data_IF_899910887047
#
_entry.id   IF_899910887047
#
_cell.length_a   1.000
_cell.length_b   1.000
_cell.length_c   1.000
_cell.angle_alpha   90.00
_cell.angle_beta   90.00
_cell.angle_gamma   90.00
#
_symmetry.space_group_name_H-M   'P 1'
#
loop_
_entity.id
_entity.type
_entity.pdbx_description
1 polymer ?
#
# COMPACT_ATOMS: atom_id res chain seq x y z
N UNK A 1 -39.79 23.88 -1.97
CA UNK A 1 -38.35 23.68 -2.10
C UNK A 1 -37.33 24.25 -3.27
N UNK A 2 -36.42 24.82 -3.36
CA UNK A 2 -35.28 24.82 -4.36
C UNK A 2 -35.02 23.43 -5.27
N UNK A 3 -35.62 23.47 -6.80
CA UNK A 3 -34.94 22.36 -7.59
C UNK A 3 -33.75 21.91 -7.47
N UNK A 4 -32.53 23.23 -7.41
CA UNK A 4 -31.43 22.89 -6.56
C UNK A 4 -31.06 22.05 -5.30
N UNK A 5 -31.71 22.28 -4.17
CA UNK A 5 -31.89 21.55 -2.96
C UNK A 5 -31.99 19.87 -3.25
N UNK A 6 -33.40 19.68 -4.12
CA UNK A 6 -33.47 18.57 -4.38
C UNK A 6 -32.33 17.60 -5.29
N UNK A 7 -31.82 18.38 -6.03
CA UNK A 7 -30.26 17.61 -6.41
C UNK A 7 -29.37 17.90 -5.92
N UNK A 8 -28.95 18.55 -4.92
CA UNK A 8 -27.94 18.53 -3.84
C UNK A 8 -28.52 17.39 -2.92
N UNK A 9 -29.61 16.80 -2.45
CA UNK A 9 -30.25 15.51 -1.64
C UNK A 9 -29.91 14.40 -2.37
N UNK A 10 -30.13 14.41 -3.86
CA UNK A 10 -30.16 13.27 -4.62
C UNK A 10 -28.85 13.22 -4.61
N UNK A 11 -28.08 13.87 -5.00
CA UNK A 11 -26.31 13.62 -5.31
C UNK A 11 -25.92 12.86 -3.65
N UNK A 12 -26.43 13.47 -2.66
CA UNK A 12 -25.40 12.95 -1.22
C UNK A 12 -26.23 12.05 -0.84
N UNK A 13 -27.44 11.18 -1.48
CA UNK A 13 -28.08 9.75 -1.44
C UNK A 13 -26.94 9.06 -2.00
N UNK A 14 -26.86 9.32 -3.28
CA UNK A 14 -26.53 8.20 -4.93
C UNK A 14 -24.73 8.43 -4.17
N UNK A 15 -23.88 9.49 -3.28
CA UNK A 15 -22.67 9.23 -2.60
C UNK A 15 -22.98 7.95 -1.35
N UNK A 16 -23.52 7.86 -0.93
CA UNK A 16 -23.94 6.88 0.07
C UNK A 16 -24.43 5.55 -0.32
N UNK A 17 -24.68 5.54 -1.65
CA UNK A 17 -25.52 4.19 -2.16
C UNK A 17 -24.60 3.86 -2.77
N UNK A 18 -23.54 4.58 -3.75
CA UNK A 18 -22.10 4.22 -4.19
C UNK A 18 -20.98 3.90 -3.16
N UNK A 19 -21.04 4.49 -2.11
CA UNK A 19 -19.80 3.71 -1.25
C UNK A 19 -20.58 2.75 -0.34
N UNK A 20 -21.63 2.46 -0.01
CA UNK A 20 -22.27 1.07 0.68
C UNK A 20 -21.76 -0.01 -0.80
N UNK A 21 -22.30 0.43 -1.43
CA UNK A 21 -22.05 -0.66 -2.72
C UNK A 21 -20.07 -0.63 -3.29
N UNK A 22 -19.65 0.27 -3.16
CA UNK A 22 -18.24 -0.04 -3.06
C UNK A 22 -17.84 -1.00 -1.80
N UNK A 23 -18.13 -0.55 -0.60
CA UNK A 23 -17.71 -1.78 0.76
C UNK A 23 -18.06 -3.00 0.48
N UNK A 24 -19.07 -3.19 -0.45
CA UNK A 24 -19.52 -4.81 -0.71
C UNK A 24 -18.67 -5.03 -1.21
N UNK A 25 -18.46 -4.69 -2.64
CA UNK A 25 -17.61 -4.85 -3.82
C UNK A 25 -16.14 -5.15 -3.36
N UNK A 26 -15.76 -4.36 -2.68
CA UNK A 26 -14.13 -4.74 -2.04
C UNK A 26 -14.23 -5.83 -0.41
N UNK A 27 -15.19 -6.11 -0.44
CA UNK A 27 -15.61 -7.07 0.49
C UNK A 27 -15.35 -8.63 -0.49
N UNK A 28 -16.51 -8.59 -1.73
CA UNK A 28 -16.25 -9.91 -1.97
C UNK A 28 -14.64 -10.02 -2.83
N UNK A 29 -13.92 -8.92 -3.26
CA UNK A 29 -12.55 -8.96 -3.70
C UNK A 29 -11.40 -9.18 -2.81
N UNK A 30 -11.89 -8.76 -1.54
CA UNK A 30 -11.02 -9.23 -0.47
C UNK A 30 -10.89 -11.15 -0.32
N UNK A 31 -12.15 -11.50 -0.17
CA UNK A 31 -12.38 -12.87 0.21
C UNK A 31 -12.19 -14.00 -1.15
N UNK A 32 -11.90 -13.00 -2.73
CA UNK A 32 -11.97 -13.58 -3.49
C UNK A 32 -10.23 -13.72 -3.93
N UNK A 33 -9.91 -12.73 -3.11
CA UNK A 33 -8.00 -12.52 -2.94
C UNK A 33 -7.82 -14.05 -1.55
N UNK A 34 -8.40 -13.89 -0.73
CA UNK A 34 -8.26 -14.82 0.46
C UNK A 34 -8.34 -15.96 -0.21
N UNK A 35 -8.97 -16.62 -1.26
CA UNK A 35 -9.64 -17.83 -1.83
C UNK A 35 -8.45 -17.84 -3.20
N UNK A 36 -7.75 -17.13 -3.42
CA UNK A 36 -6.83 -17.23 -4.10
C UNK A 36 -5.07 -17.87 -3.48
N UNK A 37 -5.60 -17.20 -2.19
CA UNK A 37 -4.04 -17.74 -0.87
C UNK A 37 -4.82 -18.96 -0.61
N UNK A 38 -6.13 -19.12 -0.13
CA UNK A 38 -6.19 -20.47 0.33
C UNK A 38 -6.36 -22.00 -1.02
N UNK A 39 -6.02 -21.48 -2.10
CA UNK A 39 -6.04 -22.27 -3.11
C UNK A 39 -5.04 -22.48 -3.91
N UNK A 40 -4.48 -21.51 -3.65
CA UNK A 40 -2.97 -21.47 -4.76
C UNK A 40 -1.55 -22.42 -3.79
N UNK A 41 -0.91 -22.80 -5.08
CA UNK A 41 0.55 -23.42 -4.61
C UNK A 41 1.38 -22.73 -3.98
N UNK A 42 2.29 -23.64 -3.02
CA UNK A 42 3.32 -23.10 -2.14
C UNK A 42 4.04 -23.02 -3.37
N UNK A 43 5.16 -22.09 -3.25
CA UNK A 43 6.35 -22.26 -3.51
C UNK A 43 6.82 -21.28 -4.95
N UNK A 44 5.91 -20.72 -5.82
CA UNK A 44 6.93 -20.05 -7.02
C UNK A 44 7.11 -18.55 -6.21
N UNK A 45 6.40 -18.02 -5.46
CA UNK A 45 6.88 -16.54 -5.39
C UNK A 45 8.21 -16.39 -5.00
N UNK A 46 8.46 -17.58 -4.09
CA UNK A 46 9.67 -17.64 -2.72
C UNK A 46 10.36 -17.97 -4.01
N UNK A 47 10.67 -19.10 -5.26
CA UNK A 47 11.39 -19.35 -6.14
C UNK A 47 11.66 -18.12 -7.10
N UNK A 48 10.46 -17.41 -7.64
CA UNK A 48 11.05 -16.16 -8.44
C UNK A 48 11.78 -15.21 -7.55
N UNK A 49 11.46 -14.80 -6.23
CA UNK A 49 12.07 -14.34 -6.00
C UNK A 49 14.11 -14.45 -5.45
N UNK A 50 14.39 -15.87 -5.33
CA UNK A 50 15.35 -16.94 -5.09
C UNK A 50 16.19 -16.69 -6.64
N UNK A 51 15.67 -16.34 -7.43
CA UNK A 51 16.31 -16.52 -9.20
C UNK A 51 16.12 -14.71 -9.61
N UNK A 52 16.41 -14.08 -8.71
CA UNK A 52 16.88 -12.33 -9.17
C UNK A 52 18.44 -12.36 -8.90
N UNK A 53 19.23 -12.73 -9.79
CA UNK A 53 20.92 -12.89 -9.36
C UNK A 53 21.63 -11.10 -9.23
N UNK A 54 21.06 -10.75 -7.71
CA UNK A 54 22.02 -9.53 -7.87
C UNK A 54 23.24 -10.20 -6.96
N UNK A 55 23.77 -10.46 -7.45
CA UNK A 55 25.83 -10.74 -7.18
C UNK A 55 25.98 -12.43 -7.38
N UNK A 56 25.61 -12.88 -8.91
CA UNK A 56 26.90 -14.15 -9.10
C UNK A 56 27.93 -12.93 -9.55
N UNK A 57 29.07 -13.10 -8.69
CA UNK A 57 30.50 -12.19 -8.63
C UNK A 57 30.99 -13.82 -9.85
N UNK A 58 30.58 -13.60 -11.26
CA UNK A 58 31.76 -14.44 -12.03
C UNK A 58 33.40 -14.63 -10.77
N UNK A 59 33.30 -15.65 -10.24
CA UNK A 59 35.01 -16.28 -10.29
C UNK A 59 35.35 -16.34 -12.19
N UNK A 60 36.45 -15.79 -12.14
CA UNK A 60 37.52 -16.26 -12.75
C UNK A 60 37.92 -17.42 -12.93
N UNK A 61 37.39 -18.83 -13.60
CA UNK A 61 37.94 -19.77 -13.42
C UNK A 61 39.21 -19.25 -14.73
N UNK A 62 40.28 -19.61 -13.68
CA UNK A 62 41.88 -19.70 -14.71
C UNK A 62 41.89 -20.94 -15.27
N UNK A 63 42.32 -20.44 -16.05
CA UNK A 63 42.72 -22.06 -17.63
C UNK A 63 43.80 -22.77 -16.97
N UNK A 64 43.00 -24.34 -16.84
CA UNK A 64 44.15 -25.01 -16.65
C UNK A 64 44.33 -25.74 -17.92
N UNK A 65 45.77 -25.58 -18.02
CA UNK A 65 46.54 -26.50 -19.24
C UNK A 65 46.06 -27.74 -19.55
N UNK A 66 46.58 -28.23 -21.05
CA UNK A 66 46.50 -29.56 -20.97
C UNK A 66 47.20 -30.40 -20.85
N UNK A 67 47.15 -31.70 -20.18
CA UNK A 67 48.02 -32.71 -20.30
C UNK A 67 47.47 -33.79 -20.98
N UNK A 68 48.39 -34.19 -21.89
CA UNK A 68 48.44 -35.44 -23.29
C UNK A 68 47.95 -36.75 -22.15
N UNK A 69 47.31 -37.81 -22.98
CA UNK A 69 47.65 -38.90 -22.04
C UNK A 69 47.05 -40.17 -22.76
N UNK A 70 47.12 -40.95 -23.89
CA UNK A 70 46.40 -41.91 -24.61
C UNK A 70 46.40 -43.16 -24.07
N UNK A 71 45.47 -43.32 -24.11
CA UNK A 71 45.40 -45.32 -23.82
C UNK A 71 43.90 -45.44 -24.78
N UNK A 72 43.63 -46.14 -25.50
CA UNK A 72 42.94 -47.17 -26.17
C UNK A 72 42.15 -48.09 -25.46
N UNK A 73 40.52 -47.86 -25.87
CA UNK A 73 39.63 -49.07 -25.24
C UNK A 73 38.84 -48.57 -24.14
N UNK A 74 37.45 -48.52 -24.38
CA UNK A 74 36.44 -48.61 -23.87
C UNK A 74 34.95 -48.72 -24.17
N UNK A 75 34.29 -49.56 -24.57
CA UNK A 75 33.15 -49.54 -25.11
C UNK A 75 32.15 -48.72 -24.77
N UNK A 76 31.59 -47.44 -25.80
CA UNK A 76 30.61 -46.58 -25.66
C UNK A 76 29.24 -47.42 -25.12
N UNK A 77 28.70 -47.23 -24.27
CA UNK A 77 27.35 -47.83 -24.13
C UNK A 77 26.73 -46.37 -24.07
N UNK A 78 25.68 -46.08 -25.01
CA UNK A 78 24.80 -45.22 -25.48
C UNK A 78 24.09 -45.33 -24.46
N UNK A 79 23.83 -43.97 -23.32
CA UNK A 79 22.70 -43.62 -22.54
C UNK A 79 21.81 -43.04 -23.43
N UNK A 80 20.78 -43.47 -23.29
CA UNK A 80 19.69 -42.38 -23.64
C UNK A 80 19.95 -41.54 -23.29
N UNK A 81 20.35 -40.14 -23.51
CA UNK A 81 19.78 -38.68 -23.21
C UNK A 81 18.66 -38.42 -23.31
N UNK A 82 17.93 -38.40 -22.69
CA UNK A 82 16.56 -38.13 -21.55
C UNK A 82 16.49 -36.80 -22.51
N UNK A 83 16.11 -36.35 -23.51
CA UNK A 83 15.14 -34.91 -24.09
C UNK A 83 14.77 -34.82 -23.23
N UNK A 84 15.11 -33.63 -22.00
CA UNK A 84 13.99 -33.16 -20.93
C UNK A 84 13.05 -31.96 -21.91
N UNK A 85 12.52 -32.12 -23.15
CA UNK A 85 11.44 -31.20 -23.44
C UNK A 85 11.42 -29.83 -22.10
N UNK A 86 11.85 -28.93 -22.45
CA UNK A 86 11.79 -28.08 -21.00
C UNK A 86 10.43 -27.51 -21.86
N UNK A 87 9.12 -28.09 -21.09
CA UNK A 87 7.92 -27.32 -21.11
C UNK A 87 8.04 -25.82 -20.56
N UNK A 88 7.92 -25.08 -21.65
CA UNK A 88 7.77 -23.32 -21.39
C UNK A 88 6.21 -23.08 -20.82
N UNK A 89 6.75 -23.25 -19.17
CA UNK A 89 6.49 -22.57 -18.34
C UNK A 89 4.81 -22.05 -18.97
N UNK A 90 3.54 -22.08 -18.93
CA UNK A 90 2.73 -21.64 -19.21
C UNK A 90 2.91 -19.83 -18.56
N UNK A 91 2.49 -18.36 -18.93
CA UNK A 91 2.83 -17.26 -18.21
C UNK A 91 1.86 -17.53 -17.22
N UNK A 92 3.19 -17.20 -16.33
CA UNK A 92 2.66 -17.51 -14.84
C UNK A 92 1.85 -16.37 -14.46
N UNK A 93 0.81 -17.13 -13.38
CA UNK A 93 -0.10 -16.61 -12.87
C UNK A 93 0.97 -15.38 -11.91
N UNK A 94 0.23 -14.18 -11.90
CA UNK A 94 0.77 -13.09 -11.32
C UNK A 94 0.45 -12.77 -9.20
N UNK A 95 0.83 -13.15 -8.90
CA UNK A 95 0.50 -13.49 -6.97
C UNK A 95 0.41 -14.74 -6.69
N UNK A 96 -0.14 -14.82 -5.53
CA UNK A 96 -0.29 -16.08 -4.49
C UNK A 96 -0.78 -17.42 -5.24
N UNK A 97 -1.05 -17.23 -6.17
CA UNK A 97 -2.29 -18.29 -6.94
C UNK A 97 -1.02 -19.48 -7.52
N UNK A 98 0.48 -19.21 -7.41
CA UNK A 98 1.22 -20.39 -7.78
C UNK A 98 1.13 -21.03 -9.34
N UNK A 99 1.17 -22.52 -9.45
CA UNK A 99 0.90 -22.76 -10.38
C UNK A 99 -0.74 -23.57 -10.41
N UNK A 100 -1.56 -22.78 -9.49
CA UNK A 100 -2.66 -23.17 -9.65
C UNK A 100 -3.84 -22.85 -10.56
N UNK A 101 -4.58 -22.70 -11.93
CA UNK A 101 -5.19 -22.16 -12.48
C UNK A 101 -6.38 -21.59 -11.76
N UNK A 102 -6.78 -22.44 -10.89
CA UNK A 102 -8.17 -22.18 -10.52
C UNK A 102 -7.84 -21.01 -9.58
N UNK A 103 -6.47 -20.96 -8.41
CA UNK A 103 -6.42 -20.00 -7.78
C UNK A 103 -6.33 -18.57 -8.69
N UNK A 104 -5.21 -18.69 -10.02
CA UNK A 104 -4.83 -17.97 -10.83
C UNK A 104 -6.52 -16.89 -10.87
N UNK A 105 -7.71 -17.83 -11.45
CA UNK A 105 -8.93 -17.25 -11.94
C UNK A 105 -9.25 -16.10 -10.73
N UNK A 106 -9.33 -16.76 -9.46
CA UNK A 106 -9.41 -16.14 -7.99
C UNK A 106 -9.12 -15.00 -7.62
N UNK A 107 -7.35 -14.90 -8.63
CA UNK A 107 -6.87 -14.10 -7.92
C UNK A 107 -7.62 -12.30 -9.33
N UNK A 108 -7.56 -13.09 -10.63
CA UNK A 108 -8.10 -11.73 -11.81
C UNK A 108 -9.32 -11.44 -10.90
N UNK A 109 -10.14 -12.18 -10.47
CA UNK A 109 -11.90 -11.20 -10.00
C UNK A 109 -11.54 -11.03 -9.14
N UNK A 110 -10.28 -10.65 -7.71
CA UNK A 110 -10.41 -9.66 -7.04
C UNK A 110 -9.40 -8.54 -7.92
N UNK A 111 -8.60 -8.80 -8.60
CA UNK A 111 -8.00 -7.56 -9.34
C UNK A 111 -9.34 -6.67 -10.00
N UNK A 112 -10.35 -7.54 -10.76
CA UNK A 112 -11.73 -6.87 -11.11
C UNK A 112 -12.54 -6.36 -10.61
N UNK A 113 -12.77 -7.04 -9.57
CA UNK A 113 -13.55 -6.76 -8.15
C UNK A 113 -13.16 -5.40 -7.55
N UNK A 114 -11.91 -5.60 -7.71
CA UNK A 114 -10.70 -4.33 -6.73
C UNK A 114 -10.81 -2.89 -7.82
N UNK A 115 -10.80 -2.94 -9.15
CA UNK A 115 -11.19 -2.13 -10.07
C UNK A 115 -12.88 -1.43 -10.14
N UNK A 116 -13.37 -2.26 -10.04
CA UNK A 116 -15.08 -2.12 -9.75
C UNK A 116 -15.41 -1.40 -8.60
N UNK A 117 -14.83 -1.57 -7.48
CA UNK A 117 -15.11 -1.27 -6.21
C UNK A 117 -14.48 0.44 -6.11
N UNK A 118 -13.40 0.34 -6.61
CA UNK A 118 -12.10 2.18 -6.67
C UNK A 118 -12.92 2.69 -7.74
N UNK A 119 -13.50 2.27 -8.78
CA UNK A 119 -14.38 3.03 -9.32
C UNK A 119 -16.04 4.08 -8.56
N UNK A 120 -16.48 2.48 -8.30
CA UNK A 120 -17.76 2.92 -7.52
C UNK A 120 -17.37 3.76 -6.26
N UNK A 121 -16.22 3.96 -5.26
CA UNK A 121 -15.85 4.43 -4.39
C UNK A 121 -15.74 5.98 -4.66
N UNK A 122 -14.69 5.96 -5.94
CA UNK A 122 -14.26 7.18 -6.75
C UNK A 122 -15.56 8.32 -7.13
N UNK A 123 -16.43 7.22 -7.53
CA UNK A 123 -17.94 7.74 -8.05
C UNK A 123 -18.27 8.37 -6.19
N UNK A 124 -18.82 7.46 -5.45
CA UNK A 124 -19.07 7.98 -3.89
C UNK A 124 -18.39 9.70 -3.49
N UNK A 125 -17.25 9.62 -4.29
CA UNK A 125 -16.42 10.69 -3.30
C UNK A 125 -16.80 11.87 -4.48
N UNK A 126 -16.86 11.86 -5.48
CA UNK A 126 -17.14 12.74 -6.83
C UNK A 126 -18.63 13.54 -6.75
N UNK A 127 -19.42 12.20 -6.41
CA UNK A 127 -20.91 12.91 -5.98
C UNK A 127 -21.18 13.54 -4.61
N UNK A 128 -20.16 13.07 -4.04
CA UNK A 128 -20.53 14.04 -2.38
C UNK A 128 -19.74 15.22 -2.63
N UNK A 129 -18.80 15.42 -3.27
CA UNK A 129 -18.69 16.92 -3.88
C UNK A 129 -19.05 17.34 -4.41
N UNK A 130 -19.80 17.18 -5.32
CA UNK A 130 -21.09 17.66 -6.23
C UNK A 130 -22.32 18.27 -5.48
N UNK A 131 -22.66 17.80 -4.42
CA UNK A 131 -23.46 18.39 -3.54
C UNK A 131 -23.58 19.01 -2.97
N UNK A 132 -21.83 19.26 -2.74
CA UNK A 132 -21.90 20.49 -1.60
C UNK A 132 -21.25 21.66 -2.26
N UNK A 133 -21.16 21.24 -3.77
CA UNK A 133 -20.02 22.50 -4.82
C UNK A 133 -18.85 22.46 -4.28
N UNK A 134 -17.85 21.22 -3.49
CA UNK A 134 -16.54 21.56 -3.38
C UNK A 134 -16.02 20.40 -2.93
N UNK A 135 -14.53 20.13 -2.97
CA UNK A 135 -13.61 18.84 -2.80
C UNK A 135 -14.35 18.38 -1.52
N UNK A 136 -14.00 16.91 -0.79
CA UNK A 136 -15.04 16.36 -0.08
C UNK A 136 -14.27 15.84 0.76
N UNK A 137 -13.16 16.59 1.20
CA UNK A 137 -11.87 16.34 2.45
C UNK A 137 -12.37 17.46 3.52
N UNK A 138 -13.31 17.93 3.99
CA UNK A 138 -13.46 18.82 5.06
C UNK A 138 -13.18 18.26 6.44
N UNK A 139 -13.72 17.44 6.48
CA UNK A 139 -13.90 16.40 7.89
C UNK A 139 -13.52 15.10 7.88
N UNK A 140 -13.16 14.82 9.07
CA UNK A 140 -13.03 13.12 9.06
C UNK A 140 -13.21 12.08 7.92
N UNK A 141 -14.65 11.76 7.99
CA UNK A 141 -15.05 11.25 7.32
C UNK A 141 -14.94 11.11 5.79
N UNK A 142 -14.87 12.29 5.14
CA UNK A 142 -14.04 12.25 3.64
C UNK A 142 -12.70 11.98 4.11
N UNK A 143 -12.18 12.85 4.26
CA UNK A 143 -10.59 12.04 4.71
C UNK A 143 -10.33 10.85 4.55
N UNK A 144 -11.15 10.17 5.62
CA UNK A 144 -10.82 8.66 5.78
C UNK A 144 -11.16 8.17 4.26
N UNK A 145 -12.01 8.46 3.14
CA UNK A 145 -12.57 7.80 2.27
C UNK A 145 -11.69 8.16 1.79
N UNK A 146 -11.44 9.44 0.82
CA UNK A 146 -10.23 9.69 0.12
C UNK A 146 -8.92 8.76 0.36
N UNK A 147 -8.29 8.96 1.54
CA UNK A 147 -7.48 8.18 1.86
C UNK A 147 -7.46 6.76 1.04
N UNK A 148 -8.22 6.11 1.86
CA UNK A 148 -8.44 4.62 1.60
C UNK A 148 -9.00 4.93 0.11
N UNK A 149 -9.08 5.78 -0.83
CA UNK A 149 -9.29 5.36 -2.16
C UNK A 149 -7.89 5.56 -2.67
N UNK A 150 -7.15 6.75 -2.57
CA UNK A 150 -5.76 6.58 -2.66
C UNK A 150 -4.84 5.17 -2.04
N UNK A 151 -5.31 4.57 -1.22
CA UNK A 151 -4.52 3.37 -1.02
C UNK A 151 -4.67 2.69 -1.88
N UNK A 152 -6.13 2.58 -1.91
CA UNK A 152 -6.20 1.43 -3.09
C UNK A 152 -5.60 1.48 -4.68
N UNK A 153 -5.98 3.12 -5.33
CA UNK A 153 -5.20 3.65 -6.22
C UNK A 153 -3.86 3.16 -6.05
N UNK A 154 -3.33 3.66 -5.33
CA UNK A 154 -1.81 3.56 -5.27
C UNK A 154 -1.45 1.64 -5.31
N UNK A 155 -2.19 0.38 -4.27
CA UNK A 155 -2.33 -0.45 -4.61
C UNK A 155 -2.09 -0.54 -6.54
N UNK A 156 -3.11 -0.51 -7.02
CA UNK A 156 -3.33 -0.74 -8.36
C UNK A 156 -2.52 -0.21 -9.48
N UNK A 157 -1.66 0.91 -8.81
CA UNK A 157 -0.33 1.61 -9.38
C UNK A 157 0.53 1.20 -9.61
N UNK A 158 0.74 0.05 -8.51
CA UNK A 158 2.17 -1.04 -8.52
C UNK A 158 1.59 -2.24 -8.94
N UNK A 159 0.43 -2.49 -8.81
CA UNK A 159 -0.12 -3.97 -9.42
C UNK A 159 0.25 -3.96 -11.14
N UNK A 160 0.10 -2.18 -11.76
CA UNK A 160 0.49 -1.97 -12.99
C UNK A 160 1.64 -1.83 -13.51
N UNK A 161 2.37 -1.38 -12.93
CA UNK A 161 3.83 -1.28 -12.80
C UNK A 161 4.50 -2.44 -12.22
N UNK A 162 4.33 -3.70 -11.34
CA UNK A 162 4.47 -4.95 -11.37
C UNK A 162 3.97 -5.84 -10.92
N UNK A 163 3.99 -7.06 -12.00
CA UNK A 163 3.23 -8.09 -12.60
C UNK A 163 2.80 -8.84 -11.17
N UNK A 164 3.69 -9.12 -10.20
CA UNK A 164 3.99 -9.90 -9.33
C UNK A 164 3.74 -9.65 -7.86
N UNK A 165 2.69 -8.64 -7.69
CA UNK A 165 1.96 -7.96 -6.60
C UNK A 165 0.60 -8.26 -6.06
N UNK A 166 0.02 -9.57 -6.41
CA UNK A 166 -1.23 -9.66 -6.54
C UNK A 166 -1.80 -10.18 -4.86
N UNK A 167 -0.35 -10.58 -4.26
CA UNK A 167 -0.22 -11.00 -2.76
C UNK A 167 -1.12 -9.53 -1.80
N UNK A 168 -0.30 -8.68 -2.16
CA UNK A 168 -0.67 -7.46 -1.12
C UNK A 168 -2.67 -7.41 -1.30
N UNK A 169 -3.08 -7.67 -2.14
CA UNK A 169 -4.18 -7.36 -2.53
C UNK A 169 -4.80 -8.48 -0.62
N UNK A 170 -4.91 -9.12 -0.20
CA UNK A 170 -5.20 -9.33 0.94
C UNK A 170 -5.04 -8.21 2.16
N UNK A 171 -3.86 -7.96 2.03
CA UNK A 171 -3.40 -7.30 3.94
C UNK A 171 -4.05 -5.29 3.28
N UNK A 172 -3.90 -4.79 1.88
CA UNK A 172 -4.51 -3.84 1.15
C UNK A 172 -5.75 -3.61 1.78
N UNK A 173 -6.59 -4.84 1.44
CA UNK A 173 -8.00 -4.76 0.74
C UNK A 173 -8.84 -4.52 2.84
N UNK A 174 -8.02 -5.31 3.27
CA UNK A 174 -8.64 -5.52 4.86
C UNK A 174 -8.11 -4.52 5.24
N UNK A 175 -7.28 -3.51 5.28
CA UNK A 175 -7.11 -2.49 6.00
C UNK A 175 -7.56 -1.24 5.41
N UNK A 176 -8.21 -1.15 4.61
CA UNK A 176 -9.00 -0.42 3.70
C UNK A 176 -10.71 -0.65 4.06
N UNK A 177 -10.83 -2.16 4.30
CA UNK A 177 -11.92 -2.22 4.51
C UNK A 177 -12.60 -1.93 6.20
N UNK A 178 -11.45 -2.30 7.14
CA UNK A 178 -11.09 -1.55 8.29
C UNK A 178 -11.31 0.35 8.26
N UNK A 179 -10.53 0.41 7.48
CA UNK A 179 -10.55 2.52 7.21
C UNK A 179 -12.65 2.75 7.10
N UNK A 180 -12.62 2.39 6.05
CA UNK A 180 -14.30 2.64 5.18
C UNK A 180 -15.32 2.19 6.83
N UNK A 181 -14.85 0.87 7.02
CA UNK A 181 -15.77 0.58 8.32
C UNK A 181 -15.98 1.33 9.33
N UNK A 182 -14.61 1.94 9.76
CA UNK A 182 -14.29 3.09 10.67
C UNK A 182 -15.09 4.10 10.53
N UNK A 183 -14.76 4.09 8.75
CA UNK A 183 -15.62 6.00 8.39
C UNK A 183 -17.10 5.94 8.25
N UNK A 184 -17.50 4.83 7.77
CA UNK A 184 -19.11 4.71 7.78
C UNK A 184 -19.97 4.63 9.41
N UNK A 185 -18.95 3.90 10.07
CA UNK A 185 -19.76 4.06 11.26
C UNK A 185 -20.00 4.65 12.72
N UNK A 186 -18.63 5.40 12.86
CA UNK A 186 -17.96 6.08 13.25
C UNK A 186 -17.85 7.71 13.11
N UNK A 187 -17.16 7.84 11.97
CA UNK A 187 -16.89 9.18 11.68
C UNK A 187 -17.93 10.32 10.74
N UNK A 188 -18.88 9.33 10.46
CA UNK A 188 -19.60 9.79 9.50
C UNK A 188 -20.22 10.95 9.62
N UNK A 189 -20.65 12.00 9.24
CA UNK A 189 -21.42 13.40 9.25
C UNK A 189 -21.77 13.94 7.72
N UNK A 190 -23.24 14.08 7.82
CA UNK A 190 -24.01 14.53 6.87
C UNK A 190 -23.06 15.76 5.65
N UNK A 191 -22.82 15.39 4.42
CA UNK A 191 -22.30 16.57 3.89
C UNK A 191 -22.91 18.05 3.95
N UNK A 192 -22.15 18.90 4.24
CA UNK A 192 -22.28 20.55 4.60
C UNK A 192 -21.13 21.64 4.12
N UNK A 193 -21.69 22.96 3.94
CA UNK A 193 -20.88 23.41 3.69
C UNK A 193 -19.33 23.96 4.75
N UNK A 194 -18.57 24.16 4.17
CA UNK A 194 -17.54 24.34 5.08
C UNK A 194 -17.03 25.47 5.29
N UNK A 195 -16.62 25.74 6.71
CA UNK A 195 -16.15 26.63 7.23
C UNK A 195 -15.38 28.14 6.55
N UNK A 196 -15.79 29.21 6.93
CA UNK A 196 -14.77 30.05 5.74
C UNK A 196 -13.40 30.14 5.58
N UNK A 197 -12.85 29.55 6.87
CA UNK A 197 -11.01 29.35 6.66
C UNK A 197 -11.19 28.29 5.85
N UNK A 198 -12.10 27.59 5.39
CA UNK A 198 -11.51 26.65 4.20
C UNK A 198 -12.17 26.53 2.89
N UNK A 199 -12.14 27.56 2.38
CA UNK A 199 -12.61 28.60 1.35
C UNK A 199 -11.62 28.65 0.69
N UNK A 200 -10.47 28.48 0.09
CA UNK A 200 -9.18 28.18 -0.33
C UNK A 200 -9.12 27.01 -1.22
N UNK A 201 -8.48 27.36 -2.79
CA UNK A 201 -7.70 26.71 -3.49
C UNK A 201 -6.69 25.75 -3.19
N UNK A 202 -5.48 26.27 -1.93
CA UNK A 202 -4.63 25.98 -1.44
C UNK A 202 -4.67 24.75 -0.58
N UNK A 203 -6.06 24.60 0.86
CA UNK A 203 -6.61 23.64 0.96
C UNK A 203 -7.11 22.46 -0.12
N UNK A 204 -7.43 22.48 -1.24
CA UNK A 204 -7.40 21.41 -2.23
C UNK A 204 -6.21 20.95 -2.46
N UNK A 205 -5.34 21.82 -2.87
CA UNK A 205 -3.90 21.58 -3.45
C UNK A 205 -3.10 20.52 -1.94
N UNK A 206 -3.58 21.17 -0.51
CA UNK A 206 -2.76 20.25 0.05
C UNK A 206 -3.26 19.40 0.93
N UNK A 207 -4.66 18.80 0.80
CA UNK A 207 -5.31 18.26 1.05
C UNK A 207 -5.16 16.58 0.38
N UNK A 208 -5.19 16.93 -1.09
CA UNK A 208 -4.83 16.17 -2.21
C UNK A 208 -3.75 15.60 -2.00
N UNK A 209 -2.53 16.41 -1.87
CA UNK A 209 -0.87 15.95 -1.42
C UNK A 209 -0.86 14.96 -0.37
N UNK A 210 -1.97 15.70 0.89
CA UNK A 210 -1.39 14.65 2.10
C UNK A 210 -2.10 13.54 1.77
N UNK A 211 -3.22 12.80 1.57
CA UNK A 211 -4.26 12.32 0.90
C UNK A 211 -3.50 11.21 0.11
N UNK A 212 -2.43 11.44 -0.82
CA UNK A 212 -2.16 10.64 -1.91
C UNK A 212 -0.86 10.06 -1.27
N UNK A 213 -0.06 11.06 -0.48
CA UNK A 213 1.01 10.86 0.20
C UNK A 213 0.73 9.79 1.27
N UNK A 214 -0.14 10.06 2.13
CA UNK A 214 -0.75 8.64 3.49
C UNK A 214 -1.18 7.81 2.47
N UNK A 215 -1.69 7.80 1.81
CA UNK A 215 -1.56 6.53 0.68
C UNK A 215 -0.95 5.52 0.14
N UNK A 216 0.36 6.07 0.10
CA UNK A 216 1.52 5.66 -0.64
C UNK A 216 2.02 4.87 0.60
N UNK A 217 2.40 5.85 1.95
CA UNK A 217 2.89 5.65 3.15
C UNK A 217 2.31 4.48 3.47
N UNK A 218 0.79 3.99 3.07
CA UNK A 218 0.10 3.13 4.21
C UNK A 218 0.67 1.75 3.29
N UNK A 219 0.82 1.82 2.07
CA UNK A 219 1.28 0.63 0.99
C UNK A 219 2.64 0.56 1.52
N UNK A 220 3.51 1.43 2.01
CA UNK A 220 5.02 0.87 2.62
C UNK A 220 4.89 0.26 3.90
N UNK A 221 3.85 1.23 4.98
CA UNK A 221 3.72 0.07 6.34
C UNK A 221 3.23 -1.34 6.50
N UNK A 222 2.07 -1.55 5.18
CA UNK A 222 1.99 -2.69 5.31
C UNK A 222 2.60 -3.41 4.40
N UNK A 223 3.60 -3.41 3.32
CA UNK A 223 4.78 -4.05 3.04
C UNK A 223 6.02 -4.29 4.24
N UNK A 224 6.14 -3.27 5.12
CA UNK A 224 6.94 -3.19 5.99
C UNK A 224 6.49 -4.25 7.48
N UNK A 225 5.39 -3.91 7.70
CA UNK A 225 4.63 -5.46 8.20
C UNK A 225 5.04 -6.26 7.83
N UNK A 226 4.97 -6.91 6.82
CA UNK A 226 4.93 -8.43 5.86
C UNK A 226 6.72 -8.53 5.63
N UNK A 227 7.18 -7.53 5.48
CA UNK A 227 8.81 -7.74 5.51
C UNK A 227 9.11 -8.50 6.91
N UNK A 228 8.73 -7.87 8.07
CA UNK A 228 9.17 -8.67 9.02
C UNK A 228 8.38 -9.55 9.77
N UNK A 229 7.63 -10.23 9.22
CA UNK A 229 7.14 -11.16 9.41
C UNK A 229 7.71 -12.10 8.86
N UNK A 230 8.01 -11.77 7.37
CA UNK A 230 8.87 -12.70 6.78
C UNK A 230 10.24 -12.43 6.76
N UNK A 231 10.97 -11.88 7.66
CA UNK A 231 12.59 -11.91 8.05
C UNK A 231 12.92 -12.52 8.93
N UNK A 232 11.19 -12.53 10.30
CA UNK A 232 11.22 -13.56 10.99
C UNK A 232 11.53 -15.19 10.90
N UNK A 233 10.04 -15.29 9.88
CA UNK A 233 10.13 -16.81 9.03
C UNK A 233 11.83 -16.87 8.60
N UNK A 234 12.01 -16.33 7.82
CA UNK A 234 12.97 -16.53 6.95
C UNK A 234 14.66 -17.40 7.99
N UNK A 235 14.47 -16.36 9.34
CA UNK A 235 15.58 -16.86 9.93
C UNK A 235 15.15 -18.16 10.77
N UNK A 236 14.09 -18.56 11.36
CA UNK A 236 13.21 -19.97 11.71
C UNK A 236 13.46 -20.16 10.94
N UNK A 237 13.36 -20.76 9.87
CA UNK A 237 13.99 -21.75 8.42
C UNK A 237 14.91 -21.80 8.91
N UNK A 238 16.02 -20.85 8.82
CA UNK A 238 17.61 -20.98 8.56
C UNK A 238 17.96 -21.82 9.63
N UNK A 239 17.45 -21.96 10.96
CA UNK A 239 17.65 -22.37 12.23
C UNK A 239 16.96 -24.02 12.13
N UNK A 240 16.09 -24.32 11.09
CA UNK A 240 15.64 -25.67 11.28
C UNK A 240 14.48 -25.76 11.89
N UNK A 241 13.79 -24.50 12.59
CA UNK A 241 12.54 -24.09 13.40
C UNK A 241 11.05 -23.64 12.29
N UNK A 242 11.03 -24.33 10.70
CA UNK A 242 10.17 -23.81 10.06
C UNK A 242 8.90 -24.63 10.24
N UNK A 243 8.07 -24.88 11.51
CA UNK A 243 7.26 -24.95 11.72
C UNK A 243 5.91 -24.29 11.84
N UNK A 244 4.73 -24.83 11.98
CA UNK A 244 3.76 -23.69 11.95
C UNK A 244 2.21 -23.62 11.15
N UNK A 245 1.46 -23.25 11.75
CA UNK A 245 -0.16 -22.79 10.80
C UNK A 245 0.27 -21.76 9.50
N UNK A 246 1.34 -20.94 10.21
CA UNK A 246 1.31 -19.76 10.11
C UNK A 246 2.96 -20.03 8.16
N UNK A 247 3.75 -21.12 8.42
CA UNK A 247 4.72 -21.06 7.53
C UNK A 247 4.54 -20.56 6.13
N UNK A 248 3.38 -21.78 6.15
CA UNK A 248 2.59 -21.61 4.56
C UNK A 248 2.23 -20.17 4.27
N UNK A 249 1.85 -19.48 5.27
CA UNK A 249 1.56 -17.94 4.45
C UNK A 249 2.69 -17.37 4.31
N UNK A 250 3.96 -17.17 4.77
CA UNK A 250 5.06 -16.97 4.81
C UNK A 250 5.83 -16.96 4.00
N UNK A 251 5.37 -18.34 3.22
CA UNK A 251 6.30 -19.04 2.15
C UNK A 251 6.03 -18.84 1.10
N UNK A 252 4.62 -17.96 1.06
CA UNK A 252 4.35 -17.23 -0.24
C UNK A 252 4.30 -15.95 -0.73
N UNK A 253 5.09 -15.05 0.21
CA UNK A 253 5.40 -14.03 0.21
C UNK A 253 6.90 -13.63 -0.32
N UNK A 254 7.00 -12.59 -1.09
CA UNK A 254 8.61 -12.49 -1.51
C UNK A 254 9.14 -12.75 -0.63
N UNK A 255 10.99 -12.87 -0.43
CA UNK A 255 11.66 -12.32 -0.04
C UNK A 255 11.95 -11.37 0.79
N UNK A 256 11.93 -12.08 2.34
CA UNK A 256 12.49 -10.43 2.90
C UNK A 256 13.34 -8.85 2.31
N UNK A 257 14.30 -9.54 1.58
CA UNK A 257 14.98 -8.38 1.18
C UNK A 257 13.90 -7.50 0.07
N UNK A 258 13.57 -8.57 -0.90
CA UNK A 258 12.48 -7.97 -1.94
C UNK A 258 11.18 -6.76 -1.41
N UNK A 259 10.88 -7.40 -0.03
CA UNK A 259 9.94 -6.24 0.60
C UNK A 259 10.59 -5.29 1.36
N UNK A 260 11.73 -5.29 1.83
CA UNK A 260 12.41 -4.45 2.27
C UNK A 260 12.87 -3.59 0.71
N UNK A 261 13.27 -3.67 -0.32
CA UNK A 261 13.23 -2.93 -1.17
C UNK A 261 12.46 -2.48 -1.54
N UNK A 262 10.94 -2.79 -1.92
CA UNK A 262 9.53 -2.36 -2.00
C UNK A 262 8.90 -1.53 -0.96
N UNK A 263 8.99 -1.50 0.18
CA UNK A 263 8.94 -0.62 0.48
C UNK A 263 9.51 0.62 1.16
N UNK A 264 11.53 0.86 0.98
CA UNK A 264 11.97 2.13 0.44
C UNK A 264 11.63 2.38 -0.24
N UNK A 265 11.92 2.02 -1.61
CA UNK A 265 11.17 2.51 -2.65
C UNK A 265 9.96 3.62 -2.78
N UNK A 266 8.84 2.89 -2.53
CA UNK A 266 8.00 3.37 -1.58
C UNK A 266 7.55 4.81 -0.95
N UNK A 267 8.31 4.47 0.14
CA UNK A 267 8.64 5.86 0.99
C UNK A 267 9.59 7.04 0.14
N UNK A 268 10.51 6.45 -0.66
CA UNK A 268 11.62 7.71 -1.34
C UNK A 268 10.96 8.62 -2.66
N UNK A 269 9.76 7.43 -3.24
CA UNK A 269 8.75 7.69 -3.71
C UNK A 269 7.94 9.16 -3.96
N UNK A 270 7.57 8.70 -1.99
CA UNK A 270 6.18 9.99 -2.14
C UNK A 270 7.01 10.79 -0.96
N UNK A 271 7.66 10.46 -0.15
CA UNK A 271 8.40 11.91 0.51
C UNK A 271 8.38 13.37 -0.24
N UNK A 272 8.79 12.88 -1.47
CA UNK A 272 9.04 14.47 -1.46
C UNK A 272 7.72 15.46 -1.66
N UNK A 273 6.33 14.66 -2.28
CA UNK A 273 5.12 15.09 -2.67
C UNK A 273 4.36 15.32 -0.98
N UNK A 274 5.08 14.08 0.32
CA UNK A 274 4.59 14.89 1.50
C UNK A 274 5.46 15.68 2.06
N UNK A 275 6.74 16.30 1.46
CA UNK A 275 7.18 17.56 1.70
C UNK A 275 6.44 18.60 0.63
N UNK A 276 6.31 18.60 0.14
CA UNK A 276 4.94 19.11 -1.23
C UNK A 276 4.04 19.44 0.00
N UNK A 277 3.05 18.98 0.22
CA UNK A 277 1.94 18.77 1.15
C UNK A 277 1.97 19.87 2.20
N UNK A 278 3.13 19.65 2.92
CA UNK A 278 3.93 20.49 4.03
C UNK A 278 3.57 21.62 3.89
N UNK A 279 4.28 22.11 2.87
CA UNK A 279 4.97 23.55 1.88
C UNK A 279 3.39 24.31 1.40
N UNK A 280 2.54 23.40 1.02
CA UNK A 280 1.44 23.64 0.43
C UNK A 280 0.16 24.50 1.48
N UNK A 281 0.37 23.33 2.56
CA UNK A 281 -0.35 23.71 3.81
C UNK A 281 0.23 24.64 4.76
N UNK A 282 1.68 25.47 4.53
CA UNK A 282 1.51 26.59 5.42
C UNK A 282 1.02 27.39 4.38
N UNK A 283 1.34 27.54 2.94
CA UNK A 283 0.09 28.80 2.14
C UNK A 283 -0.71 28.47 2.56
N UNK A 284 -1.46 27.67 2.22
CA UNK A 284 -3.25 27.35 3.62
C UNK A 284 -3.04 28.12 4.39
N UNK A 285 -2.28 27.91 5.38
CA UNK A 285 -2.53 28.24 6.44
C UNK A 285 -2.42 30.28 6.77
N UNK A 286 -1.47 30.93 5.86
CA UNK A 286 -1.38 32.46 5.52
C UNK A 286 -2.95 32.88 4.94
N UNK A 287 -3.37 32.23 4.39
CA UNK A 287 -4.57 32.56 3.55
C UNK A 287 -5.64 32.47 4.40
N UNK A 288 -5.93 31.17 5.51
CA UNK A 288 -7.03 31.05 6.44
C UNK A 288 -6.44 31.83 7.69
N UNK A 289 -5.61 32.01 7.95
CA UNK A 289 -5.14 32.61 9.32
C UNK A 289 -4.07 33.91 9.39
N UNK A 290 -3.83 33.90 8.38
CA UNK A 290 -2.72 35.41 8.36
C UNK A 290 -1.69 35.00 8.63
N UNK A 291 -1.12 34.24 8.71
CA UNK A 291 0.30 33.53 9.21
C UNK A 291 0.09 31.93 8.56
N UNK A 292 1.96 31.40 7.75
CA UNK A 292 2.39 30.59 6.90
C UNK A 292 2.56 29.04 8.09
N UNK A 293 2.81 29.50 9.29
CA UNK A 293 2.89 28.90 10.71
C UNK A 293 2.97 29.53 12.19
N UNK A 294 1.91 28.03 12.76
CA UNK A 294 1.64 28.79 14.44
C UNK A 294 2.14 27.66 15.24
N UNK A 295 2.75 26.37 14.99
CA UNK A 295 2.79 24.94 15.91
C UNK A 295 1.62 25.03 16.71
N UNK A 296 0.52 25.33 15.70
CA UNK A 296 -0.74 24.28 15.73
C UNK A 296 -0.57 22.91 16.06
N UNK A 297 -1.31 22.13 16.59
CA UNK A 297 -1.17 20.78 17.20
C UNK A 297 -0.77 19.80 15.58
N UNK A 298 -1.83 20.07 14.75
CA UNK A 298 -1.54 19.33 13.57
C UNK A 298 -0.47 19.64 12.46
N UNK A 299 0.02 21.07 12.47
CA UNK A 299 1.46 21.68 11.77
C UNK A 299 2.50 21.21 12.86
N UNK A 300 2.22 21.04 13.85
CA UNK A 300 3.34 20.06 14.69
C UNK A 300 4.25 18.79 14.52
N UNK A 301 2.49 17.97 14.44
CA UNK A 301 2.67 16.63 14.14
C UNK A 301 3.05 16.22 12.26
N UNK A 302 2.32 17.15 11.87
CA UNK A 302 2.64 17.02 10.22
C UNK A 302 4.65 17.44 10.10
N UNK A 303 4.74 18.47 11.19
CA UNK A 303 6.27 18.75 11.08
C UNK A 303 6.92 17.06 11.50
N UNK A 304 6.51 16.74 12.61
CA UNK A 304 7.27 15.35 13.37
C UNK A 304 7.21 14.29 12.18
N UNK A 305 6.13 14.22 11.79
CA UNK A 305 6.15 12.98 10.41
C UNK A 305 7.34 13.60 9.15
N UNK A 306 7.23 14.65 9.05
CA UNK A 306 8.76 14.55 8.08
C UNK A 306 9.99 14.53 8.43
N UNK A 307 9.76 14.75 9.47
CA UNK A 307 11.57 15.06 10.64
C UNK A 307 11.65 12.67 10.20
N UNK A 308 10.69 12.38 11.06
CA UNK A 308 10.31 10.79 11.25
C UNK A 308 11.12 10.08 9.94
N UNK A 309 10.22 11.02 8.72
CA UNK A 309 10.24 10.17 7.30
C UNK A 309 11.66 10.23 6.88
N UNK A 310 12.03 11.39 6.60
CA UNK A 310 13.58 12.31 6.61
C UNK A 310 14.34 11.51 7.62
N UNK A 311 14.43 10.78 8.74
CA UNK A 311 15.60 10.32 9.51
C UNK A 311 15.24 9.16 9.34
N UNK A 312 14.03 8.61 8.85
CA UNK A 312 14.46 7.29 8.07
C UNK A 312 15.18 6.82 6.66
N UNK A 313 14.62 7.89 5.75
CA UNK A 313 15.42 8.01 3.84
C UNK A 313 16.93 8.07 4.65
N UNK A 314 17.41 9.08 5.64
CA UNK A 314 18.76 9.37 5.92
C UNK A 314 19.39 8.24 6.39
N UNK A 315 19.13 7.46 7.33
CA UNK A 315 19.22 6.27 8.03
C UNK A 315 19.63 5.23 7.26
N UNK A 316 18.67 5.20 6.14
CA UNK A 316 18.74 4.13 4.92
C UNK A 316 19.62 3.91 3.93
N UNK A 317 20.17 5.90 4.07
CA UNK A 317 20.87 6.49 2.57
C UNK A 317 22.74 6.43 3.10
N UNK A 318 22.53 6.80 4.00
CA UNK A 318 23.94 7.63 4.82
C UNK A 318 24.49 6.23 5.81
N UNK A 319 23.60 5.92 6.86
CA UNK A 319 24.21 5.21 7.60
C UNK A 319 24.11 3.36 7.70
N UNK A 320 23.31 3.16 6.11
CA UNK A 320 23.52 1.67 5.57
C UNK A 320 22.19 0.83 6.42
N UNK A 321 21.51 1.45 7.08
CA UNK A 321 20.70 0.76 8.18
C UNK A 321 19.73 -0.02 6.68
N UNK A 322 19.64 -1.40 7.22
CA UNK A 322 18.46 -2.74 7.01
C UNK A 322 17.73 -3.30 7.73
N UNK A 323 17.34 -4.08 7.23
CA UNK A 323 16.50 -4.70 8.12
C UNK A 323 15.77 -3.95 9.39
N UNK A 324 15.01 -4.91 10.17
CA UNK A 324 14.12 -4.53 11.26
C UNK A 324 14.54 -3.07 11.76
N UNK A 325 16.07 -2.44 12.00
CA UNK A 325 16.22 -1.05 12.43
C UNK A 325 15.44 -0.47 11.43
N UNK A 326 15.72 -0.56 10.41
CA UNK A 326 15.04 0.41 9.53
C UNK A 326 13.49 0.09 9.56
N UNK A 327 12.84 -1.11 9.40
CA UNK A 327 11.49 -1.12 9.61
C UNK A 327 10.85 -0.57 10.80
N UNK A 328 11.32 -0.59 11.93
CA UNK A 328 10.93 0.18 13.29
C UNK A 328 11.23 1.43 12.75
N UNK A 329 12.15 2.15 12.11
CA UNK A 329 11.72 3.59 12.35
C UNK A 329 10.58 4.03 11.07
N UNK A 330 10.78 3.34 9.96
CA UNK A 330 9.76 3.81 9.42
C UNK A 330 8.33 3.51 9.45
N UNK A 331 7.87 2.48 10.55
CA UNK A 331 6.86 1.70 11.24
C UNK A 331 6.15 3.47 12.25
N UNK A 332 7.47 3.75 13.10
CA UNK A 332 7.50 4.89 14.04
C UNK A 332 6.92 5.98 13.12
N UNK A 333 7.97 6.59 11.55
CA UNK A 333 7.36 7.76 10.93
C UNK A 333 5.73 7.48 10.11
N UNK A 334 5.05 6.32 9.94
CA UNK A 334 3.67 6.17 9.79
C UNK A 334 2.75 6.32 10.50
N UNK A 335 3.48 5.77 11.91
CA UNK A 335 2.31 6.01 13.38
C UNK A 335 2.29 7.50 13.63
N UNK A 336 3.47 8.36 13.29
CA UNK A 336 2.94 9.63 13.37
C UNK A 336 2.29 10.11 12.78
N UNK A 337 2.14 9.86 11.15
CA UNK A 337 1.08 10.13 10.53
C UNK A 337 0.11 9.99 10.63
N UNK A 338 -0.49 9.12 11.20
CA UNK A 338 -1.74 8.16 11.38
C UNK A 338 -2.08 8.83 13.06
N UNK A 339 -1.26 8.89 13.93
CA UNK A 339 -1.58 10.15 15.22
C UNK A 339 -1.87 11.26 14.75
N UNK A 340 -1.04 12.26 13.27
CA UNK A 340 -1.24 13.24 12.83
C UNK A 340 -2.78 13.92 12.62
N UNK A 341 -3.71 12.56 12.07
CA UNK A 341 -4.82 12.56 11.38
C UNK A 341 -5.48 11.98 12.26
N UNK A 342 -5.59 11.27 13.60
CA UNK A 342 -6.90 10.40 14.01
C UNK A 342 -6.49 11.27 15.84
N UNK A 343 -5.29 10.70 15.85
CA UNK A 343 -4.93 10.91 17.42
C UNK A 343 -5.54 12.96 17.84
N UNK A 344 -4.69 13.76 16.92
CA UNK A 344 -4.56 15.08 16.49
C UNK A 344 -6.61 15.64 16.75
N UNK A 345 -6.84 14.84 16.01
CA UNK A 345 -8.41 15.46 15.17
C UNK A 345 -9.18 14.83 16.48
N UNK A 346 -8.92 13.52 16.85
CA UNK A 346 -9.93 13.32 18.50
C UNK A 346 -9.43 13.92 19.94
N UNK A 347 -8.53 13.66 20.44
CA UNK A 347 -7.84 14.50 21.81
C UNK A 347 -7.32 15.84 21.52
N UNK A 348 -6.87 16.48 20.96
CA UNK A 348 -6.50 17.72 21.04
C UNK A 348 -7.65 19.06 20.24
N UNK A 349 -7.39 19.90 20.55
CA UNK A 349 -7.71 20.88 20.58
C UNK A 349 -6.91 21.83 19.67
N UNK A 350 -7.26 22.13 18.68
CA UNK A 350 -6.77 23.55 17.88
C UNK A 350 -7.61 24.04 16.67
N UNK A 351 -6.96 24.84 15.94
CA UNK A 351 -7.30 25.45 14.64
C UNK A 351 -8.02 24.40 14.03
N UNK A 352 -7.48 23.26 13.70
CA UNK A 352 -7.76 22.00 12.60
C UNK A 352 -9.30 21.42 13.54
N UNK A 353 -9.96 21.91 14.27
CA UNK A 353 -10.48 21.38 15.41
C UNK A 353 -11.84 21.19 14.54
N UNK A 354 -11.95 21.61 13.34
CA UNK A 354 -13.45 21.77 12.79
C UNK A 354 -13.21 20.20 12.10
N UNK A 355 -12.37 19.53 11.95
CA UNK A 355 -12.75 18.40 10.99
C UNK A 355 -12.40 17.29 12.09
N UNK A 356 -12.78 17.41 13.54
CA UNK A 356 -12.78 16.11 14.61
C UNK A 356 -13.85 15.74 14.49
N UNK A 357 -14.70 14.80 15.26
CA UNK A 357 -15.92 14.27 15.79
C UNK A 357 -16.90 15.52 16.59
N UNK A 358 -17.82 15.60 16.05
CA UNK A 358 -19.20 16.27 16.48
C UNK A 358 -19.12 16.10 18.11
N UNK A 359 -18.37 17.42 18.68
CA UNK A 359 -18.98 17.55 20.33
C UNK A 359 -19.99 17.69 20.57
N UNK A 360 -20.53 16.06 21.37
CA UNK A 360 -22.18 15.99 21.61
C UNK A 360 -22.24 17.33 23.11
#
# INVERSE_FOLDING_TARGET
MNSNSLADQTLAQLSNWLMYSAIAVYLMAFLAACAEWAFGNTGRIARASATDPAGSVARDDEPSAPVGGTTPGSTSVLVPTSTTVRRKAPPGGHGAAGDSPRADVLGRTSVSLTLLAFVLHAGSIVTRGLSVARPPWGNMYEFSTAFALAAVGAYLAVLALRKNVRWLAVPILLSVLLTLGLAVTILYVDSAQLVPALHSYWLWIHVSAAIVSGGVFHIGAVVTLLFIGRDRWEAAVAKGRAGGRLATVWGRLPSAGSLDKLSYRLNVLVFPLWTFAVIAGAVWAEAAWGRYWGWDPKETWAFITWVAYAAYLHARATAGWKGRRAACLGLIAFSTFVFNYYGVNIFITGLHSYGGLPTK
#
